data_IF_275060465705
#
_entry.id   IF_275060465705
#
_cell.length_a   1.000
_cell.length_b   1.000
_cell.length_c   1.000
_cell.angle_alpha   90.00
_cell.angle_beta   90.00
_cell.angle_gamma   90.00
#
_symmetry.space_group_name_H-M   'P 1'
#
loop_
_entity.id
_entity.type
_entity.pdbx_description
1 polymer ?
#
# COMPACT_ATOMS: atom_id res chain seq x y z
N UNK A 1 52.56 -20.22 9.26
CA UNK A 1 52.23 -18.91 10.02
C UNK A 1 51.58 -17.93 9.46
N UNK A 2 50.36 -17.34 9.98
CA UNK A 2 49.14 -15.82 9.78
C UNK A 2 49.11 -15.93 8.05
N UNK A 3 47.48 -16.22 7.54
CA UNK A 3 46.46 -15.68 8.58
C UNK A 3 46.10 -14.76 7.23
N UNK A 4 45.75 -14.99 5.86
CA UNK A 4 45.55 -14.15 4.70
C UNK A 4 43.84 -14.13 5.57
N UNK A 5 43.64 -12.84 6.20
CA UNK A 5 42.38 -12.67 6.76
C UNK A 5 41.38 -11.82 5.22
N UNK A 6 40.78 -13.70 4.94
CA UNK A 6 39.50 -12.92 3.78
C UNK A 6 38.14 -12.23 5.04
N UNK A 7 38.27 -10.92 4.42
CA UNK A 7 37.31 -10.33 4.79
C UNK A 7 36.41 -10.75 3.57
N UNK A 8 35.35 -11.63 3.55
CA UNK A 8 33.78 -11.90 3.28
C UNK A 8 33.63 -10.50 3.45
N UNK A 9 32.75 -9.77 2.35
CA UNK A 9 31.74 -9.10 2.24
C UNK A 9 30.69 -9.49 2.04
N UNK A 10 30.41 -9.80 3.66
CA UNK A 10 28.78 -10.03 3.88
C UNK A 10 28.10 -9.40 3.28
N UNK A 11 27.10 -10.19 2.21
CA UNK A 11 26.27 -9.73 1.09
C UNK A 11 25.54 -8.93 1.84
N UNK A 12 24.86 -7.68 1.88
CA UNK A 12 23.98 -7.04 2.52
C UNK A 12 22.82 -7.46 2.09
N UNK A 13 21.86 -8.43 2.56
CA UNK A 13 20.70 -8.71 1.68
C UNK A 13 19.72 -7.37 1.95
N UNK A 14 19.96 -7.27 0.52
CA UNK A 14 19.11 -5.60 0.22
C UNK A 14 17.30 -6.49 -0.14
N UNK A 15 16.82 -6.68 0.94
CA UNK A 15 15.15 -6.74 0.86
C UNK A 15 14.97 -5.38 0.22
N UNK A 16 14.68 -5.77 -0.84
CA UNK A 16 14.01 -5.20 -1.81
C UNK A 16 12.30 -5.57 -1.27
N UNK A 17 11.91 -5.08 -0.22
CA UNK A 17 10.54 -4.52 0.28
C UNK A 17 10.04 -4.08 -1.14
N UNK A 18 9.40 -4.29 -2.25
CA UNK A 18 9.09 -3.89 -3.37
C UNK A 18 8.06 -2.78 -2.94
N UNK A 19 8.48 -1.33 -3.00
CA UNK A 19 7.18 -0.78 -3.10
C UNK A 19 6.61 -1.18 -4.19
N UNK A 20 5.20 -1.79 -4.27
CA UNK A 20 4.70 -2.22 -5.42
C UNK A 20 4.19 -1.27 -5.85
N UNK A 21 4.78 -0.36 -7.17
CA UNK A 21 3.75 0.25 -7.99
C UNK A 21 2.79 -0.21 -8.62
N UNK A 22 2.09 -0.88 -7.72
CA UNK A 22 0.48 -1.43 -8.21
C UNK A 22 -0.31 -0.74 -8.05
N UNK A 23 -1.21 -1.16 -8.84
CA UNK A 23 -2.65 -0.31 -8.51
C UNK A 23 -2.75 -0.13 -7.14
N UNK A 24 -3.55 1.26 -6.75
CA UNK A 24 -3.46 1.98 -5.43
C UNK A 24 -4.35 0.86 -4.62
N UNK A 25 -3.13 0.28 -3.89
CA UNK A 25 -3.74 -0.77 -2.70
C UNK A 25 -5.20 -0.50 -1.97
N UNK A 26 -6.66 -0.78 -1.92
CA UNK A 26 -7.27 -0.78 -1.71
C UNK A 26 -7.44 -0.83 -0.27
N UNK A 27 -7.91 0.08 0.30
CA UNK A 27 -7.77 -0.31 1.95
C UNK A 27 -8.92 -0.74 2.26
N UNK A 28 -9.46 -1.72 3.41
CA UNK A 28 -9.94 -2.69 3.54
C UNK A 28 -10.93 -2.50 5.00
N UNK A 29 -11.61 -2.50 5.93
CA UNK A 29 -12.42 -2.58 7.20
C UNK A 29 -13.35 -2.87 7.42
N UNK A 30 -13.71 -3.26 8.41
CA UNK A 30 -14.90 -4.14 9.21
C UNK A 30 -15.96 -3.71 9.35
N UNK A 31 -16.93 -2.98 8.89
CA UNK A 31 -17.98 -1.94 9.95
C UNK A 31 -18.93 -3.15 10.90
N UNK A 32 -18.87 -2.28 12.02
CA UNK A 32 -19.12 -3.20 13.24
C UNK A 32 -18.68 -4.48 14.14
N UNK A 33 -17.42 -4.39 13.39
CA UNK A 33 -16.85 -5.86 14.28
C UNK A 33 -15.28 -5.46 14.51
N UNK A 34 -14.79 -5.93 15.80
CA UNK A 34 -13.56 -5.53 16.03
C UNK A 34 -12.63 -6.36 15.20
N UNK A 35 -11.51 -6.60 14.37
CA UNK A 35 -10.83 -7.30 13.72
C UNK A 35 -9.23 -6.74 14.00
N UNK A 36 -8.47 -8.17 13.64
CA UNK A 36 -7.20 -8.21 13.97
C UNK A 36 -6.29 -7.89 12.69
N UNK A 37 -5.15 -7.74 12.28
CA UNK A 37 -4.54 -8.11 11.14
C UNK A 37 -4.50 -9.18 10.48
N UNK A 38 -4.53 -9.98 11.94
CA UNK A 38 -4.15 -11.51 11.34
C UNK A 38 -5.48 -12.27 10.68
N UNK A 39 -6.35 -11.34 10.99
CA UNK A 39 -7.78 -12.25 10.52
C UNK A 39 -7.90 -11.40 9.22
N UNK A 40 -7.58 -10.06 8.82
CA UNK A 40 -7.67 -9.29 7.30
C UNK A 40 -6.60 -10.37 6.56
N UNK A 41 -5.34 -10.97 7.08
CA UNK A 41 -4.27 -11.28 6.03
C UNK A 41 -5.06 -13.04 5.69
N UNK A 42 -5.60 -13.48 6.91
CA UNK A 42 -6.32 -14.82 6.86
C UNK A 42 -7.24 -14.84 5.28
N UNK A 43 -8.12 -13.62 5.33
CA UNK A 43 -9.46 -13.40 4.72
C UNK A 43 -8.55 -13.19 3.02
N UNK A 44 -8.08 -11.92 3.67
CA UNK A 44 -7.36 -12.04 1.83
C UNK A 44 -6.38 -12.74 1.60
N UNK A 45 -5.68 -13.61 1.60
CA UNK A 45 -4.92 -15.07 1.31
C UNK A 45 -5.99 -15.72 0.89
N UNK A 46 -7.26 -15.89 1.42
CA UNK A 46 -8.05 -16.87 0.90
C UNK A 46 -9.15 -16.20 0.29
N UNK A 47 -8.99 -14.85 -0.40
CA UNK A 47 -10.16 -14.33 -1.03
C UNK A 47 -8.84 -13.82 -2.55
N UNK A 48 -7.56 -14.03 -2.36
CA UNK A 48 -7.25 -13.48 -3.40
C UNK A 48 -6.62 -14.69 -4.49
N UNK A 49 -6.81 -14.46 -5.55
CA UNK A 49 -6.62 -15.64 -6.67
C UNK A 49 -5.67 -16.01 -6.69
N UNK A 50 -5.39 -17.36 -7.03
CA UNK A 50 -3.81 -17.87 -7.02
C UNK A 50 -3.37 -17.63 -8.32
N UNK A 51 -3.84 -17.52 -9.45
CA UNK A 51 -3.56 -17.11 -10.76
C UNK A 51 -3.08 -15.64 -11.02
N UNK A 52 -3.89 -14.89 -11.09
CA UNK A 52 -3.52 -13.51 -11.16
C UNK A 52 -3.54 -12.95 -9.79
N UNK A 53 -3.47 -12.96 -8.87
CA UNK A 53 -2.71 -12.47 -8.20
C UNK A 53 -3.67 -11.32 -7.49
N UNK A 54 -5.09 -11.07 -8.09
CA UNK A 54 -6.10 -10.06 -7.81
C UNK A 54 -6.99 -10.76 -6.58
N UNK A 55 -7.05 -9.67 -5.72
CA UNK A 55 -8.30 -9.71 -4.48
C UNK A 55 -9.57 -9.53 -5.48
N UNK A 56 -10.59 -10.66 -4.87
CA UNK A 56 -12.24 -10.56 -5.12
C UNK A 56 -12.14 -10.42 -4.46
N UNK A 57 -13.12 -9.06 -4.85
CA UNK A 57 -14.05 -8.11 -3.82
C UNK A 57 -15.41 -8.75 -3.48
N UNK A 58 -16.13 -9.79 -3.83
CA UNK A 58 -17.24 -10.58 -3.67
C UNK A 58 -17.09 -11.31 -2.14
N UNK A 59 -16.02 -12.01 -2.59
CA UNK A 59 -15.16 -12.72 -1.29
C UNK A 59 -14.79 -11.89 -0.23
N UNK A 60 -14.31 -10.95 -0.56
CA UNK A 60 -14.25 -9.62 1.17
C UNK A 60 -15.11 -9.27 1.35
N UNK A 61 -16.23 -9.05 0.71
CA UNK A 61 -17.74 -8.46 1.13
C UNK A 61 -18.55 -9.67 1.95
N UNK A 62 -18.46 -10.66 1.09
CA UNK A 62 -19.42 -11.75 2.16
C UNK A 62 -18.44 -12.10 3.28
N UNK A 63 -17.51 -11.92 3.45
CA UNK A 63 -17.04 -12.23 4.89
C UNK A 63 -16.83 -10.46 5.57
N UNK A 64 -17.54 -9.73 5.45
CA UNK A 64 -17.81 -8.92 5.97
C UNK A 64 -16.63 -7.23 5.62
N UNK A 65 -15.92 -7.81 4.79
CA UNK A 65 -14.80 -6.45 4.42
C UNK A 65 -15.01 -5.67 3.42
N UNK A 66 -15.42 -4.11 4.24
CA UNK A 66 -16.09 -2.82 3.67
C UNK A 66 -14.80 -2.27 2.47
N UNK A 67 -14.66 -2.24 1.13
CA UNK A 67 -13.62 -1.62 0.59
C UNK A 67 -13.71 0.24 1.07
N UNK A 68 -12.52 0.69 1.88
CA UNK A 68 -12.76 2.54 1.83
C UNK A 68 -12.48 2.46 0.33
N UNK A 69 -13.40 3.48 -0.09
CA UNK A 69 -13.67 3.79 -1.46
C UNK A 69 -11.93 4.39 -1.08
N UNK A 70 -10.95 3.73 -2.01
CA UNK A 70 -9.29 4.78 -2.26
C UNK A 70 -9.65 6.22 -2.39
N UNK A 71 -9.19 6.90 -1.56
CA UNK A 71 -9.28 8.41 -2.13
C UNK A 71 -8.68 9.15 -3.33
N UNK A 72 -9.38 8.04 -4.17
CA UNK A 72 -8.77 8.42 -5.76
C UNK A 72 -10.34 9.82 -5.75
N UNK A 73 -10.29 11.02 -5.15
CA UNK A 73 -10.52 12.08 -5.38
C UNK A 73 -9.90 11.89 -7.07
N UNK A 74 -10.89 12.51 -7.95
CA UNK A 74 -9.81 13.02 -9.51
C UNK A 74 -8.23 13.66 -8.75
N UNK A 75 -7.78 12.36 -9.40
CA UNK A 75 -6.31 13.49 -9.61
C UNK A 75 -5.92 15.01 -8.88
N UNK A 76 -6.22 15.45 -7.52
CA UNK A 76 -5.80 16.92 -7.63
C UNK A 76 -4.50 16.88 -7.91
N UNK A 77 -4.01 17.47 -9.31
CA UNK A 77 -2.94 18.34 -9.52
C UNK A 77 -2.76 19.14 -8.50
N UNK A 78 -1.07 18.79 -8.06
CA UNK A 78 -0.31 19.39 -6.76
C UNK A 78 -0.76 20.64 -7.35
N UNK A 79 -0.96 21.82 -6.36
CA UNK A 79 -1.18 23.41 -6.22
C UNK A 79 0.27 23.76 -7.24
N UNK A 80 -0.04 24.07 -7.83
CA UNK A 80 1.37 24.79 -8.23
C UNK A 80 1.68 26.11 -7.33
N UNK A 81 3.36 25.68 -7.07
CA UNK A 81 3.57 26.60 -6.27
C UNK A 81 4.05 27.88 -6.99
N UNK A 82 3.89 28.06 -8.00
CA UNK A 82 3.92 29.32 -9.05
C UNK A 82 2.91 30.49 -8.39
N UNK A 83 1.48 29.92 -7.96
CA UNK A 83 0.05 30.93 -7.71
C UNK A 83 0.07 31.20 -6.59
N UNK A 84 1.08 31.36 -5.34
CA UNK A 84 1.51 31.93 -4.32
C UNK A 84 2.16 33.53 -4.59
N UNK A 85 1.28 34.12 -5.60
CA UNK A 85 1.49 35.81 -5.94
C UNK A 85 0.78 35.97 -6.64
N UNK A 86 -0.41 36.51 -6.37
CA UNK A 86 -1.11 37.85 -6.25
C UNK A 86 -2.49 37.93 -5.78
N UNK A 87 -2.07 38.15 -4.70
CA UNK A 87 -2.94 39.14 -3.98
C UNK A 87 -3.30 40.54 -4.09
N UNK A 88 -4.14 40.79 -5.41
CA UNK A 88 -3.64 42.56 -5.62
C UNK A 88 -5.05 43.06 -4.69
N UNK A 89 -4.84 43.49 -3.54
CA UNK A 89 -5.47 44.19 -2.90
C UNK A 89 -5.92 45.37 -3.41
N UNK A 90 -7.61 45.09 -3.62
CA UNK A 90 -8.40 46.03 -4.05
C UNK A 90 -9.00 47.01 -2.30
N UNK A 91 -8.56 47.96 -2.13
CA UNK A 91 -8.86 48.57 -0.70
C UNK A 91 -8.60 50.49 -1.47
#
# INVERSE_FOLDING_TARGET
MKGLIALLPIALLVVTSGCSEGPPDKQWYKPNSNYTAADFEHDRVACTDKKTKVLDEGCMKDRGWDALGGDIGPAVKAPDPSTSGKVKGKY
#
